data_IF_413706638937
#
_entry.id   IF_413706638937
#
_cell.length_a   1.000
_cell.length_b   1.000
_cell.length_c   1.000
_cell.angle_alpha   90.00
_cell.angle_beta   90.00
_cell.angle_gamma   90.00
#
_symmetry.space_group_name_H-M   'P 1'
#
loop_
_entity.id
_entity.type
_entity.pdbx_description
1 polymer ?
#
# COMPACT_ATOMS: atom_id res chain seq x y z
N UNK A 1 14.31 0.24 5.98
CA UNK A 1 13.64 -1.94 6.00
C UNK A 1 13.23 -1.58 4.80
N UNK A 2 13.40 -2.75 4.30
CA UNK A 2 13.23 -3.47 2.85
C UNK A 2 11.72 -4.34 3.03
N UNK A 3 11.07 -5.18 2.33
CA UNK A 3 10.07 -6.38 2.56
C UNK A 3 10.90 -7.72 2.71
N UNK A 4 11.80 -7.24 1.71
CA UNK A 4 13.15 -8.88 1.57
C UNK A 4 13.95 -8.90 3.05
N UNK A 5 14.44 -7.53 3.36
CA UNK A 5 14.66 -7.61 4.82
C UNK A 5 13.95 -8.41 5.57
N UNK A 6 12.55 -7.89 5.84
CA UNK A 6 11.64 -8.40 6.88
C UNK A 6 11.48 -9.82 6.78
N UNK A 7 11.42 -10.01 5.31
CA UNK A 7 10.91 -12.02 5.28
C UNK A 7 12.46 -12.10 5.93
N UNK A 8 13.65 -11.87 6.04
CA UNK A 8 14.44 -12.39 6.49
C UNK A 8 14.60 -12.59 7.82
N UNK A 9 14.30 -11.25 8.81
CA UNK A 9 13.68 -11.13 9.79
C UNK A 9 13.27 -12.56 10.71
N UNK A 10 11.70 -12.58 9.90
CA UNK A 10 10.50 -13.62 9.76
C UNK A 10 11.75 -14.92 9.64
N UNK A 11 12.26 -15.34 8.64
CA UNK A 11 12.79 -16.28 8.67
C UNK A 11 13.90 -16.63 9.42
N UNK A 12 14.88 -15.99 10.33
CA UNK A 12 16.12 -16.17 10.99
C UNK A 12 15.59 -15.81 12.59
N UNK A 13 14.56 -15.74 12.51
CA UNK A 13 13.54 -14.98 13.80
C UNK A 13 12.37 -15.98 14.17
N UNK A 14 12.72 -17.61 14.36
CA UNK A 14 11.32 -18.51 14.27
C UNK A 14 10.54 -17.89 15.30
N UNK A 15 11.30 -17.65 16.45
CA UNK A 15 10.37 -17.49 18.01
C UNK A 15 9.43 -16.15 17.94
N UNK A 16 9.90 -14.95 16.91
CA UNK A 16 8.75 -14.08 16.90
C UNK A 16 7.52 -13.82 17.00
N UNK A 17 6.89 -12.91 17.93
CA UNK A 17 5.51 -13.15 17.96
C UNK A 17 5.06 -11.69 17.93
N UNK A 18 5.86 -10.54 18.19
CA UNK A 18 5.23 -8.62 17.23
C UNK A 18 6.30 -8.57 16.35
N UNK A 19 5.88 -8.10 15.60
CA UNK A 19 6.89 -7.80 14.49
C UNK A 19 6.36 -6.09 14.54
N UNK A 20 7.30 -5.34 14.69
CA UNK A 20 7.44 -3.94 14.66
C UNK A 20 7.86 -3.05 13.33
N UNK A 21 7.13 -2.14 12.68
CA UNK A 21 7.52 -2.25 11.60
C UNK A 21 7.20 -0.39 11.45
N UNK A 22 8.03 0.47 12.03
CA UNK A 22 7.43 2.20 12.48
C UNK A 22 8.10 2.85 11.90
N UNK A 23 7.54 3.86 11.06
CA UNK A 23 8.15 4.87 10.14
C UNK A 23 9.46 4.76 9.26
N UNK A 24 9.73 3.52 8.78
CA UNK A 24 11.03 2.79 8.11
C UNK A 24 10.63 3.64 6.74
N UNK A 25 11.83 3.80 6.23
CA UNK A 25 12.09 4.71 5.22
C UNK A 25 11.78 4.36 3.72
N UNK A 26 11.77 2.98 3.53
CA UNK A 26 11.61 2.17 2.30
C UNK A 26 10.78 1.23 2.34
N UNK A 27 9.72 1.51 3.60
CA UNK A 27 8.31 0.93 3.72
C UNK A 27 7.35 1.77 4.17
N UNK A 28 5.95 2.24 3.03
CA UNK A 28 5.10 3.07 2.72
C UNK A 28 4.07 1.67 2.93
N UNK A 29 3.12 2.75 2.72
CA UNK A 29 1.70 2.44 2.86
C UNK A 29 1.01 1.06 1.81
N UNK A 30 1.77 1.29 0.89
CA UNK A 30 1.42 0.29 -0.58
C UNK A 30 2.02 -1.03 -0.27
N UNK A 31 3.07 -1.00 1.39
CA UNK A 31 3.85 -2.50 1.09
C UNK A 31 2.71 -3.02 1.97
N UNK A 32 1.43 -2.57 2.67
CA UNK A 32 0.82 -3.08 3.74
C UNK A 32 0.06 -4.61 3.32
N UNK A 33 0.31 -4.94 2.17
CA UNK A 33 -0.63 -6.27 2.17
C UNK A 33 0.44 -7.28 1.08
N UNK A 34 1.30 -6.86 0.39
CA UNK A 34 2.74 -7.44 0.44
C UNK A 34 2.94 -7.81 1.80
N UNK A 35 2.98 -7.61 2.74
CA UNK A 35 3.82 -7.46 4.47
C UNK A 35 2.80 -8.35 4.71
N UNK A 36 1.61 -8.45 4.57
CA UNK A 36 0.35 -9.77 5.01
C UNK A 36 0.80 -11.04 4.69
N UNK A 37 1.15 -10.53 3.12
CA UNK A 37 1.70 -12.19 2.38
C UNK A 37 3.02 -12.53 2.82
N UNK A 38 3.82 -12.03 3.02
CA UNK A 38 5.14 -12.96 3.44
C UNK A 38 5.03 -12.96 5.36
N UNK A 39 3.74 -12.16 6.06
CA UNK A 39 3.66 -13.19 7.22
C UNK A 39 2.95 -14.14 7.35
N UNK A 40 1.96 -14.26 6.17
CA UNK A 40 1.08 -15.30 6.22
C UNK A 40 2.41 -16.67 5.85
N UNK A 41 2.99 -16.64 4.33
CA UNK A 41 4.10 -16.93 3.78
C UNK A 41 4.90 -17.97 4.99
N UNK A 42 5.57 -16.84 5.55
CA UNK A 42 6.31 -17.25 7.10
C UNK A 42 5.65 -18.49 8.21
N UNK A 43 4.31 -17.93 8.47
CA UNK A 43 3.64 -18.68 9.16
C UNK A 43 3.03 -19.92 8.60
N UNK A 44 2.93 -20.18 7.75
CA UNK A 44 2.55 -21.45 6.46
C UNK A 44 3.88 -21.88 6.81
N UNK A 45 5.13 -21.27 6.19
CA UNK A 45 6.47 -22.38 6.43
C UNK A 45 6.81 -22.76 7.63
N UNK A 46 6.31 -22.56 8.77
CA UNK A 46 6.97 -23.02 10.46
C UNK A 46 5.56 -23.73 10.87
N UNK A 47 4.95 -23.48 10.12
CA UNK A 47 3.43 -24.32 10.68
C UNK A 47 3.07 -23.55 12.42
N UNK A 48 3.52 -22.20 12.15
CA UNK A 48 2.60 -21.42 13.32
C UNK A 48 1.79 -20.28 13.00
N UNK A 49 1.00 -19.66 14.18
CA UNK A 49 0.24 -18.57 13.98
C UNK A 49 1.20 -17.63 13.39
N UNK A 50 0.32 -16.55 12.87
CA UNK A 50 0.75 -14.83 11.80
C UNK A 50 1.55 -14.75 12.99
N UNK A 51 2.60 -13.62 12.97
CA UNK A 51 3.09 -12.57 14.28
C UNK A 51 2.18 -11.73 14.21
N UNK A 52 1.86 -11.10 15.21
CA UNK A 52 0.96 -9.70 15.47
C UNK A 52 1.97 -8.72 14.72
N UNK A 53 1.38 -7.91 13.70
CA UNK A 53 1.94 -6.76 12.53
C UNK A 53 1.89 -5.52 13.44
N UNK A 54 2.70 -4.77 13.93
CA UNK A 54 2.53 -3.17 14.33
C UNK A 54 3.13 -2.12 13.16
N UNK A 55 2.35 -1.96 12.57
CA UNK A 55 2.81 -1.00 10.84
C UNK A 55 2.28 0.43 11.06
N UNK A 56 3.19 0.81 11.06
CA UNK A 56 3.17 2.86 11.06
C UNK A 56 3.78 2.80 9.82
N UNK A 57 3.26 3.10 8.58
CA UNK A 57 4.37 3.23 7.38
C UNK A 57 4.86 4.47 7.78
N UNK A 58 5.80 4.75 6.72
CA UNK A 58 6.69 6.44 6.80
C UNK A 58 5.77 7.57 6.50
N UNK A 59 5.37 8.40 7.45
CA UNK A 59 4.57 9.70 6.85
C UNK A 59 5.51 10.85 6.90
N UNK A 60 4.82 11.91 6.24
CA UNK A 60 5.74 13.10 5.70
C UNK A 60 4.28 13.99 6.00
N UNK A 61 5.01 14.75 6.89
CA UNK A 61 4.45 16.11 7.70
C UNK A 61 4.96 17.55 6.87
N UNK A 62 4.35 18.18 6.46
CA UNK A 62 4.45 20.06 5.89
C UNK A 62 3.40 20.52 6.59
N UNK A 63 3.54 22.41 6.63
CA UNK A 63 4.28 22.68 4.74
C UNK A 63 5.85 23.29 4.84
N UNK A 64 6.77 22.68 6.43
CA UNK A 64 7.88 22.96 6.67
C UNK A 64 8.77 22.68 5.29
N UNK A 65 9.52 23.64 4.68
CA UNK A 65 10.90 23.66 3.24
C UNK A 65 9.62 23.38 2.22
N UNK A 66 9.60 24.16 1.23
CA UNK A 66 9.02 24.41 0.15
C UNK A 66 7.99 23.28 -0.53
N UNK A 67 7.28 22.54 0.47
CA UNK A 67 6.29 21.57 -0.07
C UNK A 67 5.11 22.20 -0.66
N UNK A 68 4.49 21.67 -1.32
CA UNK A 68 2.98 22.35 -1.62
C UNK A 68 1.99 22.07 -1.11
N UNK A 69 2.04 21.08 0.29
CA UNK A 69 1.42 20.77 1.49
C UNK A 69 1.80 19.90 2.19
N UNK A 70 0.80 19.15 2.96
CA UNK A 70 0.90 18.00 3.98
C UNK A 70 0.29 17.34 3.24
N UNK A 71 0.69 15.87 2.52
CA UNK A 71 0.44 14.67 1.96
C UNK A 71 0.12 13.46 2.96
N UNK A 72 0.73 13.28 3.69
CA UNK A 72 0.95 11.85 5.01
C UNK A 72 1.65 10.84 4.46
N UNK A 73 1.03 10.45 2.79
CA UNK A 73 1.06 8.99 2.60
C UNK A 73 2.32 9.03 1.05
N UNK A 74 2.76 10.51 0.80
CA UNK A 74 3.65 10.52 -0.14
C UNK A 74 4.41 11.93 0.61
N UNK A 75 5.98 11.68 0.05
CA UNK A 75 6.53 13.04 0.49
C UNK A 75 6.30 14.20 -0.59
N UNK A 76 5.90 13.84 -1.53
CA UNK A 76 4.95 14.94 -2.89
C UNK A 76 3.87 14.56 -3.66
N UNK A 77 3.10 15.44 -4.01
CA UNK A 77 1.76 15.34 -5.17
C UNK A 77 2.15 14.02 -6.02
N UNK A 78 1.84 13.29 -5.44
CA UNK A 78 1.75 11.95 -6.67
C UNK A 78 0.78 11.80 -7.87
N UNK A 79 0.78 11.19 -8.61
CA UNK A 79 -0.21 11.28 -9.89
C UNK A 79 -1.33 10.60 -9.65
N UNK A 80 -1.61 9.85 -9.17
CA UNK A 80 -2.72 8.79 -8.62
C UNK A 80 -3.88 9.71 -7.87
N UNK A 81 -5.31 8.72 -7.64
CA UNK A 81 -5.90 9.13 -6.49
C UNK A 81 -5.85 8.65 -5.50
N UNK A 82 -5.60 9.08 -4.79
CA UNK A 82 -4.57 8.85 -3.47
C UNK A 82 -5.23 8.09 -2.50
N UNK A 83 -6.18 9.18 -2.46
CA UNK A 83 -7.51 8.82 -1.24
C UNK A 83 -8.14 7.49 -1.89
N UNK A 84 -8.56 7.75 -2.79
CA UNK A 84 -9.51 6.19 -3.64
C UNK A 84 -8.26 5.33 -3.57
N UNK A 85 -7.12 5.13 -3.64
CA UNK A 85 -6.31 3.89 -3.96
C UNK A 85 -6.20 3.32 -2.92
N UNK A 86 -5.74 4.35 -1.81
CA UNK A 86 -5.86 4.39 -0.13
C UNK A 86 -6.77 3.48 0.46
N UNK A 87 -8.12 3.63 0.51
CA UNK A 87 -9.21 3.26 0.67
C UNK A 87 -9.58 1.21 0.06
N UNK A 88 -8.91 1.33 -0.92
CA UNK A 88 -9.04 0.38 -1.70
C UNK A 88 -7.52 -0.52 -1.00
N UNK A 89 -6.60 -0.08 -1.24
CA UNK A 89 -5.39 -0.76 -0.35
C UNK A 89 -5.51 -1.22 1.45
N UNK A 90 -6.35 -0.16 1.85
CA UNK A 90 -6.73 -0.49 3.65
C UNK A 90 -7.55 -1.42 3.43
N UNK A 91 -9.00 -1.69 2.39
CA UNK A 91 -9.72 -2.39 2.43
C UNK A 91 -9.15 -4.10 1.83
N UNK A 92 -8.53 -3.95 1.38
CA UNK A 92 -7.83 -5.26 0.75
C UNK A 92 -6.92 -6.09 1.83
N UNK A 93 -6.30 -5.23 2.33
CA UNK A 93 -5.79 -5.51 3.55
C UNK A 93 -6.36 -5.89 4.59
N UNK A 94 -7.47 -5.27 5.53
CA UNK A 94 -9.13 -5.91 6.08
C UNK A 94 -8.91 -7.37 6.12
N UNK A 95 -9.63 -7.09 4.75
CA UNK A 95 -10.41 -8.50 4.12
C UNK A 95 -8.92 -9.45 4.35
N UNK A 96 -7.90 -9.15 3.99
CA UNK A 96 -6.78 -10.23 4.44
C UNK A 96 -6.09 -10.57 5.51
N UNK A 97 -5.97 -9.74 6.39
CA UNK A 97 -5.73 -9.69 8.09
C UNK A 97 -6.79 -10.22 8.70
N UNK A 98 -8.17 -10.25 8.46
CA UNK A 98 -8.61 -10.63 8.90
C UNK A 98 -9.15 -12.17 9.60
N UNK A 99 -9.22 -13.36 8.09
CA UNK A 99 -8.25 -14.40 8.45
C UNK A 99 -7.13 -14.95 9.11
N UNK A 100 -6.19 -14.34 9.51
CA UNK A 100 -4.90 -14.46 9.92
C UNK A 100 -5.13 -14.11 11.55
N UNK A 101 -5.81 -13.48 11.79
CA UNK A 101 -6.43 -12.96 13.44
C UNK A 101 -5.78 -11.73 13.28
N UNK A 102 -5.10 -10.72 12.22
CA UNK A 102 -4.35 -9.58 12.72
C UNK A 102 -5.15 -8.54 12.64
N UNK A 103 -4.95 -7.53 13.65
CA UNK A 103 -5.76 -6.27 13.62
C UNK A 103 -5.18 -4.94 13.22
N UNK A 104 -5.71 -4.37 12.26
CA UNK A 104 -4.91 -3.30 11.73
C UNK A 104 -5.52 -1.93 12.01
N UNK A 105 -7.04 -1.99 12.84
CA UNK A 105 -7.66 -0.45 13.15
C UNK A 105 -8.48 -0.74 14.13
N UNK A 106 -8.45 -1.47 14.87
CA UNK A 106 -8.74 -0.64 16.16
C UNK A 106 -8.37 0.11 16.94
N UNK A 107 -8.90 0.72 18.21
CA UNK A 107 -8.16 1.79 18.87
C UNK A 107 -7.12 1.39 19.36
N UNK A 108 -5.80 2.20 19.55
CA UNK A 108 -4.58 1.90 19.65
C UNK A 108 -3.82 1.58 18.49
N UNK A 109 -4.02 0.60 17.79
CA UNK A 109 -3.66 -0.04 16.64
C UNK A 109 -2.71 1.18 15.75
N UNK A 110 -1.30 1.19 15.40
CA UNK A 110 -0.20 1.41 14.77
C UNK A 110 -0.93 1.85 13.37
N UNK A 111 -1.13 0.91 12.58
CA UNK A 111 -2.09 1.44 11.30
C UNK A 111 -2.92 2.10 11.36
N UNK A 112 -3.97 2.15 12.68
CA UNK A 112 -4.74 2.95 12.85
C UNK A 112 -4.75 4.65 12.87
N UNK A 113 -3.78 4.64 13.87
CA UNK A 113 -2.96 6.00 13.64
C UNK A 113 -2.09 6.39 12.44
N UNK A 114 -2.04 5.78 11.55
CA UNK A 114 -1.75 6.47 10.32
C UNK A 114 -2.66 6.78 9.68
N UNK A 115 -3.73 5.74 9.27
CA UNK A 115 -5.17 6.12 8.95
C UNK A 115 -5.57 7.36 9.14
N UNK A 116 -5.65 7.44 10.27
CA UNK A 116 -6.38 9.05 10.49
C UNK A 116 -5.94 10.26 10.75
N UNK A 117 -4.34 10.04 10.29
CA UNK A 117 -3.47 11.08 9.73
C UNK A 117 -3.77 11.80 8.29
N UNK A 118 -4.25 10.43 7.40
CA UNK A 118 -4.14 10.82 5.89
C UNK A 118 -5.17 12.06 6.06
N UNK A 119 -4.99 12.73 4.51
CA UNK A 119 -5.74 13.80 4.39
C UNK A 119 -6.82 13.66 3.53
N UNK A 120 -8.26 13.61 4.32
CA UNK A 120 -9.68 13.31 4.26
C UNK A 120 -10.35 13.97 4.51
N UNK A 121 -11.90 14.72 4.10
CA UNK A 121 -12.78 15.14 4.44
C UNK A 121 -13.03 14.93 6.08
N UNK A 122 -13.50 15.36 6.74
CA UNK A 122 -13.88 15.31 7.80
C UNK A 122 -15.35 14.04 7.90
N UNK A 123 -14.66 13.27 8.88
CA UNK A 123 -15.66 12.01 8.96
C UNK A 123 -15.70 10.89 7.73
N UNK A 124 -15.06 11.16 6.64
CA UNK A 124 -14.94 10.57 5.81
C UNK A 124 -14.21 8.87 5.70
N UNK A 125 -12.94 8.97 6.67
CA UNK A 125 -12.47 7.67 7.31
C UNK A 125 -13.26 6.72 8.37
N UNK A 126 -13.70 7.93 9.31
CA UNK A 126 -15.06 6.93 10.06
C UNK A 126 -16.53 6.28 9.67
N UNK A 127 -16.73 6.74 8.13
CA UNK A 127 -18.11 6.19 7.45
C UNK A 127 -17.26 5.29 6.43
N UNK A 128 -16.30 5.19 5.96
CA UNK A 128 -14.93 3.91 5.43
C UNK A 128 -15.25 2.91 6.45
N UNK A 129 -15.32 3.30 7.59
CA UNK A 129 -14.44 2.41 8.57
C UNK A 129 -15.56 1.54 8.74
N UNK A 130 -16.90 2.43 9.11
CA UNK A 130 -18.52 1.95 9.69
C UNK A 130 -18.69 1.52 8.79
N UNK A 131 -18.59 1.68 7.04
CA UNK A 131 -19.67 0.72 6.38
C UNK A 131 -18.42 -0.78 5.86
N UNK A 132 -17.36 -0.45 5.82
CA UNK A 132 -16.59 -1.82 6.01
C UNK A 132 -16.74 -3.10 6.91
N UNK A 133 -16.97 -2.25 8.32
CA UNK A 133 -16.92 -3.12 9.61
C UNK A 133 -18.27 -3.73 9.81
N UNK A 134 -19.11 -3.00 9.56
CA UNK A 134 -20.74 -3.25 9.44
C UNK A 134 -20.50 -4.28 8.43
N UNK A 135 -20.54 -4.37 7.29
CA UNK A 135 -20.21 -5.40 6.63
C UNK A 135 -19.20 -6.53 6.59
N UNK A 136 -18.26 -6.92 7.25
CA UNK A 136 -17.61 -7.71 8.04
C UNK A 136 -18.67 -8.35 8.84
N UNK A 137 -18.78 -7.48 10.22
CA UNK A 137 -19.67 -8.29 11.05
C UNK A 137 -21.08 -8.48 10.73
N UNK A 138 -21.88 -8.23 9.90
CA UNK A 138 -22.61 -8.79 8.94
C UNK A 138 -22.32 -10.43 8.23
N UNK A 139 -20.72 -10.41 7.92
CA UNK A 139 -20.70 -11.48 7.07
C UNK A 139 -20.02 -12.43 8.02
N UNK A 140 -19.48 -12.01 9.25
CA UNK A 140 -18.77 -12.84 9.98
C UNK A 140 -19.60 -13.51 11.46
N UNK A 141 -20.52 -12.95 11.79
CA UNK A 141 -21.59 -13.43 12.75
C UNK A 141 -23.27 -14.40 12.01
N UNK A 142 -23.55 -14.83 12.80
CA UNK A 142 -24.74 -15.34 12.66
C UNK A 142 -26.15 -14.29 13.29
N UNK A 143 -27.30 -15.09 12.85
CA UNK A 143 -27.57 -15.45 11.69
C UNK A 143 -26.54 -15.52 10.30
N UNK A 144 -25.62 -16.71 9.90
CA UNK A 144 -24.81 -15.97 8.88
C UNK A 144 -25.78 -15.10 7.50
N UNK A 145 -24.42 -14.53 7.10
CA UNK A 145 -24.71 -13.40 5.84
C UNK A 145 -25.63 -14.05 4.68
N UNK A 146 -25.56 -15.64 4.60
CA UNK A 146 -26.09 -16.18 3.63
C UNK A 146 -27.42 -16.05 3.64
N UNK A 147 -28.09 -16.18 5.27
CA UNK A 147 -29.30 -16.24 5.53
C UNK A 147 -30.04 -14.83 5.52
N UNK A 148 -29.49 -13.41 5.53
CA UNK A 148 -29.70 -12.25 4.82
C UNK A 148 -30.84 -11.73 3.71
N UNK A 149 -31.32 -11.59 4.33
CA UNK A 149 -32.46 -11.33 2.59
C UNK A 149 -31.05 -9.89 1.59
N UNK A 150 -31.69 -10.84 0.43
CA UNK A 150 -30.82 -10.19 -0.84
C UNK A 150 -30.54 -8.43 -0.78
N UNK A 151 -31.61 -7.97 -0.44
CA UNK A 151 -31.67 -6.28 -0.61
C UNK A 151 -30.60 -5.55 0.50
N UNK A 152 -30.75 -6.63 1.65
CA UNK A 152 -29.76 -6.03 2.74
C UNK A 152 -28.72 -6.03 2.58
N UNK A 153 -27.84 -7.41 1.79
CA UNK A 153 -26.76 -8.17 1.53
C UNK A 153 -26.40 -6.74 0.40
N UNK A 154 -27.01 -6.54 -0.20
CA UNK A 154 -27.15 -5.53 -1.71
C UNK A 154 -26.60 -3.75 -0.83
N UNK A 155 -27.43 -3.71 -0.35
CA UNK A 155 -27.04 -2.35 0.62
C UNK A 155 -26.03 -2.01 1.31
N UNK A 156 -25.55 -3.28 1.97
CA UNK A 156 -24.18 -3.39 2.80
C UNK A 156 -23.10 -3.44 1.67
N UNK A 157 -23.15 -4.32 0.86
CA UNK A 157 -22.04 -4.29 -0.16
C UNK A 157 -21.86 -2.95 -1.20
N UNK A 158 -23.22 -2.08 -1.48
CA UNK A 158 -23.21 -1.08 -1.86
C UNK A 158 -22.32 0.11 -1.18
N UNK A 159 -22.64 0.01 0.46
CA UNK A 159 -22.35 1.20 1.19
C UNK A 159 -20.48 1.25 1.39
N UNK A 160 -20.37 -0.46 1.07
CA UNK A 160 -18.52 0.02 0.80
C UNK A 160 -18.05 0.06 -0.41
N UNK A 161 -19.03 0.00 -1.53
CA UNK A 161 -18.06 -0.29 -2.88
C UNK A 161 -18.39 2.18 -3.04
N UNK A 162 -19.64 2.85 -2.17
CA UNK A 162 -19.53 4.05 -2.29
C UNK A 162 -18.75 4.70 -1.29
N UNK A 163 -18.32 4.00 -0.43
CA UNK A 163 -16.94 4.21 0.37
C UNK A 163 -15.85 4.17 -0.44
N UNK A 164 -15.77 3.02 -1.15
CA UNK A 164 -14.22 3.16 -2.02
C UNK A 164 -14.34 4.01 -3.21
N UNK A 165 -15.24 4.37 -3.47
CA UNK A 165 -15.34 5.52 -4.60
C UNK A 165 -15.38 6.77 -3.93
N UNK A 166 -15.06 7.28 -2.47
CA UNK A 166 -15.20 8.91 -1.87
C UNK A 166 -13.85 9.05 -2.59
N UNK A 167 -14.14 10.61 -3.16
CA UNK A 167 -13.16 11.10 -3.63
C UNK A 167 -12.70 11.13 -5.06
N UNK A 168 -14.04 9.79 -6.20
CA UNK A 168 -14.30 9.65 -7.24
C UNK A 168 -15.54 11.15 -7.53
N UNK A 169 -15.49 11.68 -8.80
CA UNK A 169 -16.54 11.91 -8.92
C UNK A 169 -17.77 11.51 -9.76
N UNK A 170 -17.37 9.93 -9.49
CA UNK A 170 -18.27 9.27 -10.14
C UNK A 170 -19.01 8.47 -8.76
N UNK A 171 -20.29 8.92 -9.10
CA UNK A 171 -21.41 8.09 -7.68
C UNK A 171 -22.15 6.98 -8.54
N UNK A 172 -21.84 6.06 -7.20
CA UNK A 172 -22.66 5.15 -7.66
C UNK A 172 -24.11 5.12 -7.64
N UNK A 173 -24.69 5.18 -9.06
CA UNK A 173 -26.01 4.93 -8.97
C UNK A 173 -26.78 3.34 -9.12
N UNK A 174 -27.94 3.32 -8.27
CA UNK A 174 -28.26 2.03 -8.25
C UNK A 174 -28.29 1.08 -9.56
N UNK A 175 -28.38 1.58 -10.73
CA UNK A 175 -28.60 1.03 -12.03
C UNK A 175 -27.66 0.62 -12.45
N UNK A 176 -26.32 0.74 -12.08
CA UNK A 176 -24.83 0.64 -12.09
C UNK A 176 -24.54 -0.17 -11.22
N UNK A 177 -25.55 -0.97 -10.62
CA UNK A 177 -24.85 -1.97 -9.68
C UNK A 177 -24.45 -2.81 -10.43
N UNK A 178 -24.75 -4.04 -11.07
CA UNK A 178 -24.16 -4.63 -12.15
C UNK A 178 -22.78 -4.56 -12.76
N UNK A 179 -22.90 -3.16 -13.44
CA UNK A 179 -21.67 -2.78 -13.92
C UNK A 179 -20.42 -2.19 -13.07
N UNK A 180 -20.58 -2.18 -11.70
CA UNK A 180 -19.86 -1.93 -10.37
C UNK A 180 -19.13 -3.35 -10.10
N UNK A 181 -19.80 -4.22 -9.69
CA UNK A 181 -19.61 -5.68 -9.12
C UNK A 181 -19.03 -6.42 -10.43
N UNK A 182 -18.99 -5.77 -11.62
CA UNK A 182 -18.51 -6.67 -12.83
C UNK A 182 -16.77 -6.79 -12.16
N UNK A 183 -16.15 -8.22 -12.03
CA UNK A 183 -15.28 -8.18 -11.66
C UNK A 183 -13.87 -8.33 -13.44
N UNK A 184 -13.07 -7.89 -12.90
CA UNK A 184 -11.80 -7.57 -13.40
C UNK A 184 -10.45 -7.67 -13.24
N UNK A 185 -8.98 -8.93 -13.70
CA UNK A 185 -8.43 -9.28 -13.19
C UNK A 185 -7.21 -8.23 -13.59
N UNK A 186 -6.50 -7.69 -12.45
CA UNK A 186 -5.10 -6.57 -12.81
C UNK A 186 -4.36 -7.38 -13.11
N UNK A 187 -3.62 -6.90 -14.23
CA UNK A 187 -2.28 -7.44 -14.96
C UNK A 187 -1.13 -7.16 -13.91
N UNK A 188 -0.94 -6.73 -12.98
CA UNK A 188 0.19 -6.92 -12.22
C UNK A 188 0.28 -7.48 -10.93
N UNK A 189 -0.85 -7.24 -9.85
CA UNK A 189 -0.94 -8.35 -8.62
C UNK A 189 -1.73 -9.52 -9.39
N UNK A 190 -2.36 -9.71 -10.23
CA UNK A 190 -3.00 -10.69 -10.66
C UNK A 190 -4.46 -10.81 -9.71
N UNK A 191 -5.00 -10.24 -8.92
CA UNK A 191 -6.03 -10.37 -8.21
C UNK A 191 -7.04 -10.25 -9.12
N UNK A 192 -8.65 -10.94 -9.01
CA UNK A 192 -9.62 -10.43 -9.57
C UNK A 192 -10.45 -9.21 -8.79
N UNK A 193 -10.94 -8.36 -8.78
CA UNK A 193 -11.01 -7.49 -8.42
C UNK A 193 -12.85 -6.33 -8.87
N UNK A 194 -13.60 -6.26 -8.34
CA UNK A 194 -14.79 -5.48 -9.08
C UNK A 194 -14.14 -3.82 -9.80
N UNK A 195 -15.39 -3.29 -10.03
CA UNK A 195 -14.80 -2.16 -11.13
C UNK A 195 -14.23 -0.99 -9.92
N UNK A 196 -14.41 -0.91 -8.74
CA UNK A 196 -14.59 -0.06 -8.39
C UNK A 196 -12.75 -0.07 -8.04
N UNK A 197 -12.04 -0.64 -7.74
CA UNK A 197 -10.62 -1.03 -7.31
C UNK A 197 -9.81 -0.57 -8.84
N UNK A 198 -10.49 -0.12 -9.99
CA UNK A 198 -10.03 0.28 -11.17
C UNK A 198 -10.25 1.65 -11.31
N UNK A 199 -9.46 2.22 -12.48
CA UNK A 199 -9.87 3.60 -12.87
C UNK A 199 -10.86 3.70 -14.01
N UNK A 200 -11.64 4.75 -13.97
CA UNK A 200 -12.53 5.06 -15.23
C UNK A 200 -11.79 4.61 -16.39
N UNK A 201 -10.81 5.03 -16.50
CA UNK A 201 -10.03 5.17 -17.82
C UNK A 201 -9.87 3.76 -18.53
N UNK A 202 -9.71 2.66 -17.58
CA UNK A 202 -9.24 1.09 -17.96
C UNK A 202 -10.43 0.77 -18.72
N UNK A 203 -11.98 1.28 -18.46
CA UNK A 203 -12.90 0.37 -19.22
C UNK A 203 -12.53 0.38 -21.08
N UNK A 204 -11.89 1.75 -21.34
CA UNK A 204 -11.21 1.98 -22.34
C UNK A 204 -10.07 1.17 -22.94
N UNK A 205 -9.08 0.36 -22.39
CA UNK A 205 -8.05 -0.10 -22.62
C UNK A 205 -8.48 -1.52 -22.64
N UNK A 206 -7.33 -2.23 -22.86
CA UNK A 206 -6.83 -3.61 -23.49
C UNK A 206 -7.00 -4.46 -21.88
N UNK A 207 -7.38 -5.21 -21.61
CA UNK A 207 -7.29 -6.07 -19.98
C UNK A 207 -6.10 -6.35 -20.34
N UNK A 208 -5.05 -6.22 -21.23
CA UNK A 208 -3.78 -6.60 -20.46
C UNK A 208 -2.99 -5.18 -19.80
N UNK A 209 -3.60 -3.87 -20.18
CA UNK A 209 -3.25 -3.25 -19.33
C UNK A 209 -3.78 -2.70 -18.07
N UNK A 210 -5.10 -3.48 -17.55
CA UNK A 210 -5.89 -3.34 -16.51
C UNK A 210 -5.01 -3.19 -15.03
N UNK A 211 -4.74 -2.12 -14.41
CA UNK A 211 -4.35 -1.86 -13.41
C UNK A 211 -4.55 -1.50 -12.42
N UNK A 212 -4.95 -1.99 -11.07
CA UNK A 212 -5.61 -1.94 -9.98
C UNK A 212 -5.10 -0.40 -9.19
N UNK A 213 -6.06 0.17 -8.68
CA UNK A 213 -5.59 1.06 -7.81
C UNK A 213 -4.56 0.87 -6.46
N UNK A 214 -4.59 0.21 -5.89
CA UNK A 214 -3.90 -0.44 -5.36
C UNK A 214 -2.12 -0.38 -6.34
N UNK A 215 -1.97 -1.31 -7.02
CA UNK A 215 -1.21 -1.06 -7.42
C UNK A 215 -0.40 0.16 -8.20
N UNK A 216 -1.17 0.71 -8.79
CA UNK A 216 -1.14 2.18 -9.22
C UNK A 216 -0.53 3.05 -8.09
N UNK A 217 -0.97 2.87 -6.93
CA UNK A 217 -0.65 3.38 -5.41
C UNK A 217 0.92 3.18 -5.51
N UNK A 218 1.32 1.66 -5.48
CA UNK A 218 2.02 1.34 -4.66
C UNK A 218 3.87 1.48 -5.87
N UNK A 219 3.59 1.77 -6.83
CA UNK A 219 3.84 2.27 -8.29
C UNK A 219 4.38 3.66 -8.02
N UNK A 220 3.41 4.50 -7.71
CA UNK A 220 3.68 5.73 -7.77
C UNK A 220 4.52 5.72 -6.18
N UNK A 221 4.65 5.09 -5.17
CA UNK A 221 4.93 5.41 -4.18
C UNK A 221 6.73 4.69 -4.05
N UNK A 222 7.13 3.67 -4.98
CA UNK A 222 8.28 2.94 -5.06
C UNK A 222 9.02 3.89 -6.11
N UNK A 223 8.12 4.61 -6.94
CA UNK A 223 8.97 5.58 -7.57
C UNK A 223 9.39 7.30 -7.22
N UNK A 224 8.69 7.32 -6.12
CA UNK A 224 9.79 8.64 -5.16
C UNK A 224 11.04 8.00 -5.01
N UNK A 225 11.38 9.79 -4.98
CA UNK A 225 13.19 9.57 -5.33
C UNK A 225 13.67 10.57 -4.39
N UNK A 226 13.32 11.57 -3.53
CA UNK A 226 13.35 12.06 -2.18
C UNK A 226 14.10 11.38 -1.58
N UNK A 227 15.19 12.10 -0.14
CA UNK A 227 15.82 11.31 0.57
C UNK A 227 16.90 10.02 0.08
N UNK A 228 17.11 10.37 -1.15
CA UNK A 228 17.73 9.03 -2.01
C UNK A 228 17.07 7.57 -1.53
N UNK A 229 15.63 8.09 -1.64
CA UNK A 229 15.22 6.54 -1.56
C UNK A 229 15.47 5.64 -2.91
N UNK A 230 15.90 5.91 -4.27
CA UNK A 230 16.28 4.59 -5.31
C UNK A 230 17.79 4.20 -4.60
N UNK A 231 18.61 5.14 -4.31
CA UNK A 231 20.12 4.40 -4.36
C UNK A 231 19.96 3.76 -2.75
N UNK A 232 19.58 4.10 -1.97
CA UNK A 232 19.00 2.79 -0.66
C UNK A 232 18.51 1.77 -1.21
N UNK A 233 17.22 1.70 -1.79
CA UNK A 233 16.68 0.38 -2.70
C UNK A 233 17.51 -0.63 -3.77
N UNK A 234 18.62 0.22 -4.20
CA UNK A 234 19.91 0.00 -4.71
C UNK A 234 21.10 -0.45 -4.66
N UNK A 235 21.27 -0.17 -2.72
CA UNK A 235 22.42 -0.33 -2.05
C UNK A 235 21.68 -1.93 -1.76
N UNK A 236 20.33 -2.02 -1.25
CA UNK A 236 19.76 -3.19 -0.37
C UNK A 236 19.73 -4.17 -1.77
N UNK A 237 19.67 -4.12 -2.67
CA UNK A 237 19.58 -4.84 -3.94
C UNK A 237 21.55 -5.61 -4.33
N UNK A 238 21.81 -4.72 -3.75
CA UNK A 238 23.20 -5.23 -3.98
C UNK A 238 23.52 -6.15 -2.80
N UNK A 239 23.32 -5.57 -1.64
CA UNK A 239 23.64 -6.36 -0.01
C UNK A 239 22.24 -7.50 -0.03
N UNK A 240 21.37 -7.82 -0.90
CA UNK A 240 20.62 -8.88 -1.06
C UNK A 240 20.21 -9.64 -2.30
N UNK A 241 21.50 -9.25 -3.05
CA UNK A 241 22.16 -10.38 -4.06
C UNK A 241 22.61 -11.77 -3.45
N UNK A 242 22.18 -12.74 -4.06
CA UNK A 242 22.63 -14.13 -3.80
C UNK A 242 23.47 -14.07 -4.87
N UNK A 243 25.06 -15.04 -4.42
CA UNK A 243 25.84 -15.60 -5.64
C UNK A 243 25.48 -16.58 -6.74
N UNK A 244 24.89 -17.68 -6.22
CA UNK A 244 24.49 -18.63 -6.88
C UNK A 244 23.31 -19.73 -6.87
N UNK A 245 23.04 -20.73 -7.93
CA UNK A 245 21.63 -20.84 -8.59
C UNK A 245 20.64 -21.44 -7.74
N UNK A 246 19.29 -21.22 -8.47
CA UNK A 246 17.85 -21.26 -7.92
C UNK A 246 18.00 -22.84 -8.68
N UNK A 247 17.93 -23.37 -7.01
CA UNK A 247 17.74 -24.60 -6.95
C UNK A 247 15.91 -25.38 -7.85
N UNK A 248 16.55 -26.15 -8.21
CA UNK A 248 14.95 -26.91 -9.11
C UNK A 248 14.37 -27.51 -8.30
N UNK A 249 13.32 -27.46 -7.79
CA UNK A 249 12.45 -28.06 -7.18
C UNK A 249 11.31 -29.14 -7.81
N UNK A 250 10.92 -29.78 -6.80
CA UNK A 250 9.91 -31.09 -7.11
C UNK A 250 8.48 -30.46 -7.95
N UNK A 251 7.59 -30.62 -8.54
CA UNK A 251 6.72 -29.99 -8.83
C UNK A 251 5.50 -30.31 -7.95
N UNK A 252 5.78 -31.19 -6.88
CA UNK A 252 4.55 -30.80 -5.49
C UNK A 252 5.01 -30.09 -4.72
N UNK A 253 6.64 -29.23 -4.15
CA UNK A 253 6.79 -28.22 -3.36
C UNK A 253 6.67 -26.94 -4.04
N UNK A 254 6.69 -27.18 -5.33
CA UNK A 254 6.22 -25.45 -6.24
C UNK A 254 4.62 -25.72 -5.75
N UNK A 255 3.66 -26.31 -5.97
CA UNK A 255 2.23 -26.04 -5.80
C UNK A 255 1.95 -25.58 -4.64
N UNK A 256 2.64 -26.38 -3.09
CA UNK A 256 2.55 -26.27 -1.79
C UNK A 256 3.15 -24.98 -1.74
N UNK A 257 4.06 -24.42 -2.20
CA UNK A 257 4.59 -23.07 -1.99
C UNK A 257 3.89 -21.83 -3.18
N UNK A 258 2.80 -21.89 -4.34
CA UNK A 258 2.17 -21.61 -4.72
C UNK A 258 0.81 -21.40 -4.14
N UNK A 259 0.53 -22.17 -3.24
CA UNK A 259 -0.77 -21.51 -2.13
C UNK A 259 -0.26 -21.15 -1.23
N UNK A 260 0.59 -21.46 -0.76
CA UNK A 260 1.02 -20.59 0.57
C UNK A 260 1.77 -18.84 0.30
N UNK A 261 1.86 -18.56 -1.02
CA UNK A 261 2.27 -17.40 -1.08
C UNK A 261 1.57 -15.86 -1.24
N UNK A 262 0.21 -16.09 -0.75
CA UNK A 262 -0.94 -15.58 -1.08
C UNK A 262 -1.55 -15.33 0.32
N UNK A 263 -1.64 -14.49 0.88
CA UNK A 263 -2.37 -15.11 1.81
C UNK A 263 -4.31 -15.10 1.93
N UNK A 264 -4.89 -15.80 2.57
CA UNK A 264 -6.24 -15.98 2.32
C UNK A 264 -7.10 -14.55 2.82
N UNK A 265 -7.70 -14.81 1.50
CA UNK A 265 -9.38 -13.15 2.25
C UNK A 265 -10.38 -13.98 2.77
N UNK A 266 -10.84 -13.39 3.46
CA UNK A 266 -12.07 -13.45 3.78
C UNK A 266 -13.42 -13.63 2.74
N UNK A 267 -13.94 -14.42 2.12
CA UNK A 267 -14.94 -14.42 0.93
C UNK A 267 -16.03 -13.69 1.17
N UNK A 268 -16.02 -12.97 0.00
CA UNK A 268 -16.46 -11.59 -0.52
C UNK A 268 -16.87 -11.38 -1.78
N UNK A 269 -17.50 -10.52 -2.12
CA UNK A 269 -17.97 -10.43 -3.58
C UNK A 269 -16.85 -8.97 -4.13
N UNK A 270 -16.37 -8.19 -3.68
CA UNK A 270 -15.53 -7.29 -3.93
C UNK A 270 -14.08 -7.74 -4.95
N UNK A 271 -13.28 -9.00 -4.23
CA UNK A 271 -11.98 -9.61 -4.21
C UNK A 271 -11.68 -10.47 -4.40
N UNK A 272 -10.96 -11.43 -5.08
CA UNK A 272 -10.89 -12.64 -5.21
C UNK A 272 -9.16 -12.60 -5.39
N UNK A 273 -8.57 -13.58 -4.40
CA UNK A 273 -7.10 -13.92 -4.70
C UNK A 273 -6.47 -14.28 -5.96
N UNK A 274 -5.05 -14.17 -6.50
CA UNK A 274 -4.72 -14.51 -7.78
C UNK A 274 -4.85 -16.11 -7.87
N UNK A 275 -5.13 -16.27 -8.80
CA UNK A 275 -5.44 -17.66 -9.56
C UNK A 275 -4.26 -18.52 -9.21
N UNK A 276 -4.06 -20.17 -8.56
CA UNK A 276 -2.71 -20.36 -8.10
C UNK A 276 -1.60 -20.56 -9.38
N UNK A 277 -1.73 -20.55 -10.54
CA UNK A 277 -0.78 -20.15 -11.90
C UNK A 277 -0.82 -19.12 -12.29
N UNK A 278 -0.88 -18.00 -11.60
CA UNK A 278 -1.28 -16.96 -11.58
C UNK A 278 0.97 -16.06 -12.47
N UNK A 279 0.82 -15.34 -12.69
CA UNK A 279 2.11 -14.65 -13.15
C UNK A 279 2.95 -14.30 -11.44
N UNK A 280 2.00 -13.15 -11.09
CA UNK A 280 2.13 -12.98 -9.40
C UNK A 280 2.77 -13.40 -8.07
N UNK A 281 1.90 -14.90 -7.92
CA UNK A 281 2.34 -16.16 -7.13
C UNK A 281 3.01 -16.59 -7.84
N UNK A 282 3.63 -16.88 -9.11
CA UNK A 282 5.10 -17.80 -9.41
C UNK A 282 6.45 -16.43 -8.87
N UNK A 283 5.84 -15.59 -9.12
CA UNK A 283 7.05 -14.55 -9.12
C UNK A 283 7.58 -14.20 -7.57
N UNK A 284 6.08 -14.03 -7.15
CA UNK A 284 6.18 -13.96 -5.53
C UNK A 284 7.41 -15.28 -4.95
N UNK A 285 6.85 -16.51 -5.21
CA UNK A 285 7.50 -17.32 -4.88
C UNK A 285 8.49 -17.38 -5.01
N UNK A 286 9.41 -17.21 -6.58
CA UNK A 286 11.06 -16.91 -7.15
C UNK A 286 11.38 -16.22 -6.24
N UNK A 287 10.62 -14.47 -5.89
CA UNK A 287 11.26 -13.47 -4.75
C UNK A 287 11.85 -14.11 -3.27
N UNK A 288 10.69 -15.01 -3.13
CA UNK A 288 11.06 -15.19 -1.88
C UNK A 288 11.96 -16.36 -1.62
N UNK A 289 12.03 -17.07 -2.49
CA UNK A 289 13.08 -18.52 -2.94
C UNK A 289 14.67 -17.90 -3.34
N UNK A 290 14.91 -16.30 -3.77
CA UNK A 290 15.94 -16.00 -4.94
C UNK A 290 16.12 -15.22 -3.17
N UNK A 291 16.08 -15.08 -1.96
CA UNK A 291 16.69 -14.14 -1.00
C UNK A 291 17.77 -15.25 -0.29
N UNK A 292 19.18 -14.35 0.05
CA UNK A 292 20.21 -15.02 0.53
C UNK A 292 19.68 -15.66 1.82
N UNK A 293 20.51 -16.17 2.75
CA UNK A 293 20.26 -17.26 3.68
C UNK A 293 21.13 -16.08 4.53
N UNK A 294 20.65 -16.51 6.07
CA UNK A 294 21.54 -15.40 7.07
C UNK A 294 23.17 -15.74 7.08
N UNK A 295 23.21 -16.85 6.73
CA UNK A 295 24.72 -17.59 6.67
C UNK A 295 25.35 -16.74 5.50
N UNK A 296 24.73 -16.47 4.48
CA UNK A 296 25.24 -15.94 2.71
C UNK A 296 25.48 -14.80 3.45
N UNK A 297 24.91 -14.11 4.31
CA UNK A 297 24.98 -12.31 4.05
C UNK A 297 25.94 -12.19 5.49
N UNK A 298 27.35 -13.04 5.90
CA UNK A 298 27.94 -12.98 7.27
C UNK A 298 28.97 -14.17 6.56
N UNK A 299 29.07 -14.58 5.34
CA UNK A 299 30.02 -15.28 4.78
C UNK A 299 31.15 -13.87 4.29
N UNK A 300 32.32 -14.98 5.16
CA UNK A 300 33.62 -14.17 4.59
C UNK A 300 34.31 -13.57 2.99
N UNK A 301 33.56 -14.30 1.92
CA UNK A 301 33.58 -13.85 0.74
C UNK A 301 32.68 -12.97 0.38
N UNK A 302 32.04 -12.24 1.15
CA UNK A 302 31.07 -10.85 0.72
C UNK A 302 31.68 -9.84 1.71
N UNK A 303 32.59 -9.79 2.51
CA UNK A 303 33.05 -8.87 3.50
C UNK A 303 33.68 -7.56 2.42
N UNK A 304 33.59 -7.91 1.48
CA UNK A 304 34.23 -7.18 0.61
C UNK A 304 33.35 -6.75 -0.41
N UNK A 305 32.16 -7.04 -0.67
CA UNK A 305 31.08 -6.86 -1.32
C UNK A 305 30.19 -6.05 -0.18
N UNK A 306 30.33 -5.94 0.85
CA UNK A 306 29.72 -5.63 2.48
C UNK A 306 29.61 -4.31 2.73
N UNK A 307 31.48 -4.33 2.62
CA UNK A 307 32.29 -3.10 3.06
C UNK A 307 31.86 -1.84 1.28
N UNK A 308 31.99 -2.44 0.39
CA UNK A 308 31.79 -2.06 -0.69
C UNK A 308 30.23 -1.05 -0.72
N UNK A 309 28.83 -1.75 -0.56
CA UNK A 309 27.89 -1.01 -0.43
C UNK A 309 28.09 -0.30 1.40
N UNK A 310 28.64 -0.63 2.34
CA UNK A 310 28.90 0.35 3.54
C UNK A 310 29.61 1.02 3.31
N UNK A 311 30.79 1.08 2.40
CA UNK A 311 31.57 2.43 1.86
C UNK A 311 30.66 3.77 1.02
N UNK A 312 29.80 2.89 0.06
CA UNK A 312 28.65 3.70 -0.60
C UNK A 312 28.08 4.30 -0.25
N UNK A 313 27.45 3.91 0.87
CA UNK A 313 26.28 4.36 1.93
C UNK A 313 26.72 5.59 2.92
N UNK A 314 27.98 5.40 3.41
CA UNK A 314 28.58 6.21 4.01
C UNK A 314 29.21 7.56 3.32
N UNK A 315 29.90 6.94 1.78
CA UNK A 315 30.12 8.07 0.96
C UNK A 315 28.96 9.15 0.33
N UNK A 316 27.81 8.50 0.39
CA UNK A 316 26.04 9.38 0.39
C UNK A 316 26.09 9.85 1.42
N UNK A 317 26.07 9.52 2.57
CA UNK A 317 26.14 10.33 4.03
C UNK A 317 26.93 12.19 4.36
N UNK A 318 28.31 11.51 3.50
CA UNK A 318 29.04 12.48 4.12
C UNK A 318 28.79 13.46 2.77
N UNK A 319 28.38 13.03 1.53
CA UNK A 319 27.59 14.10 0.53
C UNK A 319 26.77 14.65 1.04
N UNK A 320 25.38 14.18 1.71
CA UNK A 320 24.37 14.75 2.41
C UNK A 320 24.96 15.80 3.83
N UNK A 321 25.74 15.52 4.03
CA UNK A 321 26.21 16.16 4.95
C UNK A 321 27.44 17.26 4.93
N UNK A 322 28.14 17.29 3.62
CA UNK A 322 28.46 18.31 2.82
C UNK A 322 27.59 19.07 2.04
N UNK A 323 26.60 18.32 1.33
CA UNK A 323 25.59 19.71 0.89
C UNK A 323 24.62 20.20 2.47
N UNK A 324 24.36 19.74 3.34
CA UNK A 324 24.06 20.42 4.03
C UNK A 324 24.56 21.48 5.06
N UNK A 325 26.14 21.30 4.85
CA UNK A 325 27.71 22.14 5.24
C UNK A 325 27.06 23.76 4.25
N UNK A 326 26.60 23.19 3.13
CA UNK A 326 26.87 24.24 2.41
C UNK A 326 25.21 24.99 2.19
N UNK A 327 24.35 24.79 3.01
CA UNK A 327 22.69 25.22 3.55
C UNK A 327 22.24 24.37 2.19
N UNK A 328 22.16 23.23 1.48
CA UNK A 328 22.20 22.11 0.60
C UNK A 328 21.34 20.67 1.82
N UNK A 329 20.32 21.25 2.19
CA UNK A 329 19.16 20.46 3.21
C UNK A 329 18.89 19.50 2.14
N UNK A 330 19.01 18.29 2.39
CA UNK A 330 18.28 17.23 1.62
C UNK A 330 16.33 17.12 1.76
N UNK A 331 16.25 17.92 2.64
CA UNK A 331 14.80 18.68 2.94
C UNK A 331 14.60 20.21 2.12
N UNK A 332 15.95 21.04 1.96
CA UNK A 332 15.58 21.92 1.37
C UNK A 332 15.37 21.85 0.02
N UNK A 333 14.35 23.14 -0.38
CA UNK A 333 13.99 23.76 -0.91
C UNK A 333 14.27 23.87 -2.60
N UNK A 334 15.29 23.92 -2.42
CA UNK A 334 15.82 24.65 -3.98
C UNK A 334 16.77 23.20 -4.56
N UNK A 335 17.05 22.23 -3.74
CA UNK A 335 17.68 21.26 -4.07
C UNK A 335 17.21 19.81 -4.57
N UNK A 336 16.18 19.39 -3.40
CA UNK A 336 15.33 18.79 -3.64
C UNK A 336 14.32 19.99 -5.03
N UNK A 337 14.30 19.22 -6.13
CA UNK A 337 13.69 20.13 -7.39
C UNK A 337 12.02 19.21 -7.21
N UNK A 338 11.57 20.32 -6.21
CA UNK A 338 10.01 20.72 -6.51
C UNK A 338 10.00 21.77 -7.41
N UNK A 339 10.19 21.39 -8.57
CA UNK A 339 9.52 21.48 -9.74
C UNK A 339 8.09 20.87 -9.73
N UNK A 340 7.57 21.76 -9.41
CA UNK A 340 5.73 20.90 -9.79
C UNK A 340 6.07 20.13 -11.13
N UNK A 341 5.72 19.11 -10.99
CA UNK A 341 6.73 18.32 -12.19
C UNK A 341 5.21 18.98 -13.59
N UNK A 342 5.79 18.67 -15.14
CA UNK A 342 4.89 19.28 -15.67
C UNK A 342 3.51 18.80 -15.78
N UNK A 343 3.21 17.70 -15.48
CA UNK A 343 1.97 16.86 -14.89
C UNK A 343 1.20 17.44 -13.94
N UNK A 344 2.02 18.16 -13.26
CA UNK A 344 1.49 18.53 -11.70
C UNK A 344 0.84 20.13 -12.07
N UNK A 345 1.26 20.98 -13.27
CA UNK A 345 1.12 21.80 -13.17
C UNK A 345 -0.43 21.60 -14.30
N UNK A 346 -0.39 20.99 -15.20
CA UNK A 346 -1.62 20.49 -15.68
C UNK A 346 -2.61 19.55 -14.75
N UNK A 347 -2.47 19.25 -13.81
CA UNK A 347 -3.52 18.65 -12.74
C UNK A 347 -3.36 19.13 -11.57
N UNK A 348 -3.02 20.65 -11.71
CA UNK A 348 -2.91 21.28 -10.41
C UNK A 348 -4.57 21.53 -9.48
N UNK A 349 -5.45 20.68 -9.84
CA UNK A 349 -6.32 20.68 -8.96
C UNK A 349 -6.84 19.67 -8.19
N UNK A 350 -6.03 18.52 -8.93
CA UNK A 350 -5.89 17.11 -8.34
C UNK A 350 -4.76 16.74 -7.18
N UNK A 351 -3.40 17.89 -7.03
CA UNK A 351 -2.72 17.82 -6.50
C UNK A 351 -2.81 18.93 -5.39
N UNK A 352 -3.34 19.91 -5.47
CA UNK A 352 -4.16 20.41 -4.03
C UNK A 352 -4.79 19.27 -3.28
N UNK A 353 -6.03 18.92 -4.31
CA UNK A 353 -6.86 18.65 -3.54
C UNK A 353 -6.08 17.07 -2.59
N UNK A 354 -5.31 16.66 -2.31
CA UNK A 354 -4.16 15.87 -1.54
C UNK A 354 -3.89 16.31 -0.43
N UNK A 355 -3.58 18.04 0.12
CA UNK A 355 -3.17 18.16 0.79
C UNK A 355 -4.07 18.31 2.43
N UNK A 356 -3.60 18.28 3.21
CA UNK A 356 -4.53 19.06 4.39
C UNK A 356 -4.78 20.36 4.50
N UNK A 357 -4.02 21.41 3.92
CA UNK A 357 -4.43 22.58 4.14
C UNK A 357 -5.55 22.53 2.91
N UNK A 358 -5.61 22.45 1.62
CA UNK A 358 -6.43 22.24 0.79
C UNK A 358 -7.77 21.09 1.64
N UNK A 359 -7.75 20.19 2.18
CA UNK A 359 -8.80 19.45 2.83
C UNK A 359 -9.78 20.63 3.87
N UNK A 360 -8.87 21.15 4.45
CA UNK A 360 -9.34 22.24 5.20
C UNK A 360 -9.89 23.20 4.86
N UNK A 361 -9.17 24.26 4.12
CA UNK A 361 -9.49 25.40 3.67
C UNK A 361 -11.18 24.84 2.87
N UNK A 362 -11.16 24.14 1.74
CA UNK A 362 -12.16 23.47 1.27
C UNK A 362 -13.29 23.41 2.01
N UNK A 363 -13.51 22.85 2.99
CA UNK A 363 -14.28 22.15 3.79
C UNK A 363 -15.27 23.46 4.79
N UNK A 364 -13.91 24.12 5.31
CA UNK A 364 -13.84 25.60 6.12
C UNK A 364 -14.79 26.78 5.83
N UNK A 365 -14.17 27.09 4.05
CA UNK A 365 -14.51 28.09 3.44
C UNK A 365 -15.11 27.81 2.29
N UNK A 366 -14.81 27.17 1.44
CA UNK A 366 -15.16 26.69 0.12
C UNK A 366 -16.63 26.16 0.08
N UNK A 367 -16.70 25.15 0.78
CA UNK A 367 -17.92 24.30 0.70
C UNK A 367 -19.19 24.55 1.81
N UNK A 368 -18.80 26.17 2.69
CA UNK A 368 -19.96 26.86 3.37
C UNK A 368 -21.00 27.38 2.44
N UNK A 369 -22.06 27.80 3.05
CA UNK A 369 -23.76 27.95 2.66
C UNK A 369 -23.20 29.59 2.51
N UNK A 370 -22.35 29.69 3.16
CA UNK A 370 -22.27 31.48 2.82
C UNK A 370 -20.97 32.04 1.74
N UNK A 371 -19.67 31.34 1.68
CA UNK A 371 -19.06 31.26 0.49
C UNK A 371 -19.73 30.99 -0.65
N UNK A 372 -20.44 30.09 -0.70
CA UNK A 372 -21.48 29.47 -1.99
C UNK A 372 -22.34 30.73 -2.83
N UNK A 373 -23.62 31.32 -1.23
CA UNK A 373 -24.45 32.42 -1.47
C UNK A 373 -23.35 33.67 -2.07
N UNK A 374 -22.06 33.76 -1.77
CA UNK A 374 -21.69 35.09 -2.15
C UNK A 374 -20.97 34.63 -3.87
N UNK A 375 -20.87 33.74 -4.13
CA UNK A 375 -21.00 33.94 -5.58
C UNK A 375 -21.81 33.99 -6.75
N UNK A 376 -23.27 34.05 -6.17
CA UNK A 376 -24.25 35.12 -6.75
C UNK A 376 -24.93 35.88 -6.88
N UNK A 377 -23.83 37.10 -6.53
CA UNK A 377 -23.78 38.24 -6.46
C UNK A 377 -22.55 38.78 -7.15
#
# INVERSE_FOLDING_TARGET
MDLRIVEMILKVCPKLEVLGIINCELVHVGNLNPLLDIIYWNSRKLAKKPVSLQFYPRTYFGPLNNRLGTYIVSWDPINVNVLTSFFAAVFLAVVKALPMGIDLLSAGQDFRRFFDLVPMKPSQGAIFLHHVFTWIDAATSPPSYALLPNDIKEDLEDQVVMSLLQGCNQKMKHRQRDEQFRQNTCSRCSNTLIKAFFRPEMDTRRPAHWVCRICDLNYALDGEAHHRLIEKRDLLSVFLSSPDDPVRQSSQTMREDLQAVVAPLLVNPFARSPALNSTARIEAVRNHQNLPKAQDLIAPERDFAILGASGEAALLDVDDQLQELEGVHMDHPTLTKQTAPAWARLNSKRVRNQTWEYVLWKNAVKDTKEHQASRFW
#
